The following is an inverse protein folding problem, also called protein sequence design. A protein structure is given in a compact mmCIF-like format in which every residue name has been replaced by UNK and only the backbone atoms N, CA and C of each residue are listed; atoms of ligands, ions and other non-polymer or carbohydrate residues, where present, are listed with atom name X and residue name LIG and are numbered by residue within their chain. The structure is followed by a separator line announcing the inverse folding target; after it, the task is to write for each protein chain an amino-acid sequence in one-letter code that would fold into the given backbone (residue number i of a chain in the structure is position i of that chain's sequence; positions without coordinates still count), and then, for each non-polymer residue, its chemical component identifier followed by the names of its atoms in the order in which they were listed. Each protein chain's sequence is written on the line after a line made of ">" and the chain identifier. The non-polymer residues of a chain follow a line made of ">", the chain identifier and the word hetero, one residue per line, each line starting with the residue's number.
data_IF_851983320665
#
_entry.id   IF_851983320665
#
_cell.length_a   1.000
_cell.length_b   1.000
_cell.length_c   1.000
_cell.angle_alpha   90.00
_cell.angle_beta   90.00
_cell.angle_gamma   90.00
#
_symmetry.space_group_name_H-M   'P 1'
#
loop_
_entity.id
_entity.type
_entity.pdbx_description
1 polymer ?
#
# COMPACT_ATOMS: atom_id res chain seq x y z
N UNK A 1 -3.78 -14.12 -12.42
CA UNK A 1 -4.04 -15.13 -11.95
C UNK A 1 -4.64 -15.11 -10.48
N UNK A 2 -5.78 -15.95 -9.91
CA UNK A 2 -5.95 -16.15 -8.97
C UNK A 2 -5.18 -16.74 -7.92
N UNK A 3 -5.08 -15.76 -6.80
CA UNK A 3 -4.08 -16.75 -5.60
C UNK A 3 -4.79 -17.86 -5.16
N UNK A 4 -3.78 -18.61 -4.67
CA UNK A 4 -3.44 -19.83 -3.75
C UNK A 4 -4.92 -20.41 -4.01
N UNK A 5 -6.12 -19.55 -2.40
CA UNK A 5 -7.30 -19.91 -2.55
C UNK A 5 -8.51 -19.82 -3.73
N UNK A 6 -8.22 -19.52 -4.65
CA UNK A 6 -8.74 -19.77 -6.01
C UNK A 6 -7.90 -20.01 -7.14
N UNK A 7 -7.02 -21.28 -6.80
CA UNK A 7 -6.19 -22.11 -7.63
C UNK A 7 -7.09 -22.69 -8.53
N UNK A 8 -8.51 -23.06 -8.65
CA UNK A 8 -8.86 -23.77 -9.41
C UNK A 8 -10.45 -22.62 -10.11
N UNK A 9 -10.44 -21.51 -9.81
CA UNK A 9 -11.31 -20.42 -10.36
C UNK A 9 -11.32 -19.86 -11.37
N UNK A 10 -10.53 -20.09 -12.49
CA UNK A 10 -10.66 -19.34 -13.76
C UNK A 10 -11.62 -18.83 -14.04
N UNK A 11 -12.97 -19.88 -13.73
CA UNK A 11 -14.65 -19.62 -14.56
C UNK A 11 -15.33 -19.02 -13.23
N UNK A 12 -14.54 -18.70 -11.63
CA UNK A 12 -15.63 -18.73 -10.60
C UNK A 12 -15.41 -17.80 -9.67
N UNK A 13 -13.72 -16.98 -10.32
CA UNK A 13 -13.05 -15.83 -9.32
C UNK A 13 -14.47 -14.27 -9.45
N UNK A 14 -15.02 -14.29 -8.65
CA UNK A 14 -15.97 -13.08 -8.33
C UNK A 14 -15.09 -12.37 -8.81
N UNK A 15 -16.84 -11.17 -9.94
CA UNK A 15 -15.72 -9.63 -10.64
C UNK A 15 -15.36 -9.18 -9.65
N UNK A 16 -14.67 -8.42 -9.18
CA UNK A 16 -13.81 -7.14 -8.44
C UNK A 16 -15.17 -5.38 -9.45
N UNK A 17 -15.57 -5.26 -8.26
CA UNK A 17 -16.19 -4.53 -8.28
C UNK A 17 -15.43 -2.57 -8.86
N UNK A 18 -15.75 -2.19 -9.96
CA UNK A 18 -14.62 -1.30 -10.24
C UNK A 18 -15.34 -0.03 -9.88
N UNK A 19 -14.25 1.26 -9.59
CA UNK A 19 -14.70 2.04 -9.05
C UNK A 19 -15.60 3.09 -10.17
N UNK A 20 -14.76 3.36 -11.12
CA UNK A 20 -15.03 4.04 -12.70
C UNK A 20 -15.71 5.46 -13.10
N UNK A 21 -14.71 5.96 -11.67
CA UNK A 21 -14.87 7.30 -11.42
C UNK A 21 -14.02 7.99 -10.56
N UNK A 22 -13.84 8.90 -9.90
CA UNK A 22 -13.25 9.88 -9.14
C UNK A 22 -13.76 9.95 -7.96
N UNK A 23 -13.21 9.04 -6.63
CA UNK A 23 -13.66 9.02 -5.48
C UNK A 23 -12.69 10.02 -4.30
N UNK A 24 -12.92 11.12 -3.68
CA UNK A 24 -12.81 11.88 -2.63
C UNK A 24 -12.98 11.48 -1.26
N UNK A 25 -12.15 11.07 -0.05
CA UNK A 25 -12.63 10.73 1.05
C UNK A 25 -11.82 11.76 1.69
N UNK A 26 -12.71 12.52 2.74
CA UNK A 26 -12.44 13.37 3.51
C UNK A 26 -12.91 12.63 5.18
N UNK A 27 -11.17 11.81 5.37
CA UNK A 27 -11.66 11.29 6.78
C UNK A 27 -11.84 11.98 7.94
N UNK A 28 -12.13 12.96 8.58
CA UNK A 28 -12.85 13.41 9.31
C UNK A 28 -13.81 12.54 10.25
N UNK A 29 -14.46 11.81 8.94
CA UNK A 29 -15.28 10.79 9.93
C UNK A 29 -15.49 9.76 8.68
N UNK A 30 -15.69 8.95 9.10
CA UNK A 30 -16.20 7.05 8.89
C UNK A 30 -16.98 7.73 7.62
N UNK A 31 -16.56 6.63 6.15
CA UNK A 31 -17.11 6.57 5.17
C UNK A 31 -17.21 4.95 4.64
N UNK A 32 -18.48 4.97 4.20
CA UNK A 32 -18.92 3.60 3.18
C UNK A 32 -18.40 3.29 2.22
N UNK A 33 -17.13 4.06 1.22
CA UNK A 33 -16.95 3.84 0.53
C UNK A 33 -15.53 2.71 1.05
N UNK A 34 -15.09 2.98 2.13
CA UNK A 34 -14.10 1.77 2.68
C UNK A 34 -14.62 0.91 3.70
N UNK A 35 -13.81 0.11 4.14
CA UNK A 35 -14.12 -0.95 4.86
C UNK A 35 -12.63 -1.41 5.94
N UNK A 36 -12.94 -1.15 7.04
CA UNK A 36 -11.98 -1.93 7.78
C UNK A 36 -11.48 -3.69 8.29
N UNK A 37 -10.36 -3.69 8.19
CA UNK A 37 -10.00 -5.22 8.61
C UNK A 37 -10.19 -6.19 9.19
N UNK A 38 -10.74 -6.95 9.60
CA UNK A 38 -10.88 -7.89 10.74
C UNK A 38 -9.67 -7.41 12.09
N UNK A 39 -10.34 -7.32 12.79
CA UNK A 39 -9.65 -6.63 14.01
C UNK A 39 -9.11 -5.04 14.20
N UNK A 40 -9.74 -4.21 13.43
CA UNK A 40 -9.42 -2.96 13.09
C UNK A 40 -10.32 -2.19 14.11
N UNK A 41 -10.00 -1.38 14.19
CA UNK A 41 -11.15 -0.14 14.90
C UNK A 41 -10.50 1.36 14.87
N UNK A 42 -10.74 2.31 13.83
CA UNK A 42 -10.08 3.69 13.68
C UNK A 42 -10.83 4.53 14.50
N UNK A 43 -10.51 5.33 14.91
CA UNK A 43 -11.20 7.22 14.94
C UNK A 43 -10.59 8.32 13.96
N UNK A 44 -12.07 8.51 13.84
CA UNK A 44 -12.07 9.55 13.18
C UNK A 44 -12.05 11.57 13.79
N UNK A 45 -11.39 12.10 12.94
CA UNK A 45 -11.34 13.29 13.39
C UNK A 45 -10.88 14.56 12.96
N UNK A 46 -10.06 15.45 13.53
CA UNK A 46 -9.98 17.04 12.55
C UNK A 46 -8.83 16.43 12.03
N UNK A 47 -7.97 15.22 12.53
CA UNK A 47 -6.95 14.99 11.75
C UNK A 47 -6.78 13.80 10.61
N UNK A 48 -8.12 13.19 11.05
CA UNK A 48 -8.64 12.45 9.52
C UNK A 48 -8.68 10.87 10.48
N UNK A 49 -8.34 9.60 9.62
CA UNK A 49 -8.08 8.48 10.55
C UNK A 49 -7.00 8.25 11.34
N UNK A 50 -7.36 7.40 12.16
CA UNK A 50 -6.13 7.22 12.96
C UNK A 50 -6.01 5.43 13.10
N UNK A 51 -4.36 5.50 12.55
CA UNK A 51 -3.80 4.04 12.51
C UNK A 51 -3.27 4.02 13.88
N UNK A 52 -3.51 3.38 14.80
CA UNK A 52 -2.78 3.62 16.43
C UNK A 52 -2.15 1.75 16.32
N UNK A 53 -1.03 1.99 16.45
CA UNK A 53 -0.39 0.64 17.23
C UNK A 53 0.07 0.71 18.65
N UNK A 54 -0.82 0.10 19.60
CA UNK A 54 -0.44 -0.23 20.86
C UNK A 54 0.41 -1.33 21.41
N UNK A 55 0.35 -2.48 20.63
CA UNK A 55 0.67 -3.80 20.95
C UNK A 55 0.96 -4.40 20.04
N UNK A 56 1.88 -5.57 20.04
CA UNK A 56 2.79 -5.97 18.99
C UNK A 56 2.08 -7.02 18.24
N UNK A 57 0.59 -7.03 18.31
CA UNK A 57 -0.38 -7.56 17.14
C UNK A 57 -1.07 -7.01 16.70
N UNK A 58 -0.96 -5.17 17.25
CA UNK A 58 -1.99 -4.15 16.39
C UNK A 58 -1.39 -4.21 14.76
N UNK A 59 -2.51 -4.46 13.94
CA UNK A 59 -1.95 -4.02 12.45
C UNK A 59 -3.73 -3.12 11.92
N UNK A 60 -3.81 -2.14 12.28
CA UNK A 60 -4.98 -1.04 11.44
C UNK A 60 -4.76 -1.45 10.33
N UNK A 61 -5.67 -1.66 9.60
CA UNK A 61 -6.18 -1.62 8.20
C UNK A 61 -7.03 -1.16 7.79
N UNK A 62 -7.64 -0.15 6.86
CA UNK A 62 -8.55 -0.14 6.01
C UNK A 62 -8.00 -0.12 4.28
N UNK A 63 -9.17 -0.40 3.70
CA UNK A 63 -9.02 -0.92 2.44
C UNK A 63 -10.69 -0.03 1.49
N UNK A 64 -10.38 0.40 0.45
CA UNK A 64 -11.63 1.13 -0.81
C UNK A 64 -12.12 -0.12 -0.89
N UNK A 65 -13.43 -0.25 -1.21
CA UNK A 65 -14.42 -1.19 -1.22
C UNK A 65 -14.49 -1.67 -3.07
N UNK A 66 -14.05 -0.72 -3.74
CA UNK A 66 -14.04 -0.50 -5.29
C UNK A 66 -12.30 -0.78 -6.15
N UNK A 67 -12.12 -1.29 -7.01
CA UNK A 67 -11.08 -1.52 -7.60
C UNK A 67 -11.04 -0.07 -8.68
N UNK A 68 -9.58 0.01 -8.88
CA UNK A 68 -9.32 0.87 -10.29
C UNK A 68 -8.29 -0.26 -10.67
N UNK A 69 -8.38 -0.46 -12.52
CA UNK A 69 -7.45 -0.55 -13.57
C UNK A 69 -6.82 0.76 -14.35
N UNK A 70 -5.34 1.30 -13.62
CA UNK A 70 -5.14 2.07 -13.77
C UNK A 70 -5.62 3.60 -13.22
N UNK A 71 -4.81 4.26 -12.84
CA UNK A 71 -5.53 5.24 -12.52
C UNK A 71 -4.40 6.37 -11.25
N UNK A 72 -4.87 7.40 -10.66
CA UNK A 72 -4.28 8.31 -10.20
C UNK A 72 -4.89 8.15 -8.46
N UNK A 73 -3.91 8.09 -7.62
CA UNK A 73 -4.16 8.18 -6.36
C UNK A 73 -3.20 8.70 -5.38
N UNK A 74 -3.87 9.96 -4.62
CA UNK A 74 -3.29 11.14 -3.94
C UNK A 74 -3.71 10.62 -2.07
N UNK A 75 -2.87 10.50 -1.63
CA UNK A 75 -2.89 10.51 0.00
C UNK A 75 -2.55 11.25 0.62
N UNK A 76 -3.11 12.35 1.51
CA UNK A 76 -2.73 13.29 2.59
C UNK A 76 -2.17 12.55 3.92
N UNK A 77 -1.46 12.29 4.06
CA UNK A 77 -0.91 11.69 5.35
C UNK A 77 0.12 12.10 6.29
N UNK A 78 0.26 11.58 7.52
CA UNK A 78 0.97 11.50 8.17
C UNK A 78 1.70 10.82 9.04
N UNK A 79 2.62 10.06 8.54
CA UNK A 79 3.29 8.82 9.09
C UNK A 79 3.31 8.32 10.63
N UNK A 80 3.20 7.09 10.94
CA UNK A 80 4.18 7.07 12.37
C UNK A 80 5.36 7.36 12.94
N UNK A 81 5.07 7.60 13.89
CA UNK A 81 6.73 7.95 14.71
C UNK A 81 7.11 6.37 15.35
N UNK A 82 8.11 5.95 15.40
CA UNK A 82 8.60 4.85 16.22
C UNK A 82 9.14 3.72 16.01
N UNK A 83 9.93 3.08 16.83
CA UNK A 83 10.92 2.20 16.49
C UNK A 83 9.97 0.59 15.90
N UNK A 84 10.54 -0.34 14.97
CA UNK A 84 9.74 -1.23 14.44
C UNK A 84 8.56 -1.38 14.36
N UNK A 85 7.57 0.28 14.15
CA UNK A 85 5.97 0.44 13.53
C UNK A 85 6.75 0.80 11.71
N UNK A 86 5.83 0.12 10.93
CA UNK A 86 5.84 0.71 9.46
C UNK A 86 4.41 1.01 9.32
N UNK A 87 4.20 2.32 8.68
CA UNK A 87 3.09 2.81 8.16
C UNK A 87 2.93 2.55 6.44
N UNK A 88 1.82 2.60 5.66
CA UNK A 88 2.07 1.54 4.59
C UNK A 88 0.79 2.77 3.84
N UNK A 89 0.83 2.80 2.62
CA UNK A 89 -0.31 2.98 1.40
C UNK A 89 0.33 2.32 0.22
N UNK A 90 -0.63 1.61 0.34
CA UNK A 90 -0.46 0.39 -1.32
C UNK A 90 -1.90 0.07 -1.85
N UNK A 91 -1.79 0.13 -3.34
CA UNK A 91 -2.14 -0.30 -4.40
C UNK A 91 -2.26 -2.30 -4.28
N UNK A 92 -3.19 -2.68 -3.95
CA UNK A 92 -2.83 -4.57 -4.15
C UNK A 92 -4.24 -5.44 -4.99
N UNK A 93 -3.73 -6.31 -5.92
CA UNK A 93 -4.80 -6.91 -6.50
C UNK A 93 -5.04 -8.01 -6.11
N UNK A 94 -6.00 -8.83 -6.39
CA UNK A 94 -6.19 -10.44 -6.30
C UNK A 94 -5.22 -11.32 -6.78
N UNK A 95 -4.32 -10.95 -7.93
CA UNK A 95 -3.28 -11.63 -8.40
C UNK A 95 -1.86 -11.47 -7.56
N UNK A 96 -1.47 -10.34 -6.40
CA UNK A 96 -1.19 -9.87 -5.85
C UNK A 96 0.30 -9.31 -6.59
N UNK A 97 -0.64 -8.42 -7.48
CA UNK A 97 0.40 -7.00 -8.05
C UNK A 97 -0.03 -6.07 -7.14
N UNK A 98 1.32 -5.62 -6.78
CA UNK A 98 1.40 -4.60 -5.74
C UNK A 98 2.05 -3.24 -6.04
N UNK A 99 2.06 -1.96 -5.42
CA UNK A 99 2.86 -0.85 -5.74
C UNK A 99 2.75 -0.30 -3.89
N UNK A 100 3.44 0.27 -3.45
CA UNK A 100 3.97 0.90 -2.42
C UNK A 100 4.58 1.53 -2.16
N UNK A 101 3.78 2.40 -1.23
CA UNK A 101 4.75 3.33 -0.38
C UNK A 101 5.13 3.22 1.18
N UNK A 102 5.89 2.83 1.94
CA UNK A 102 6.05 2.81 3.07
C UNK A 102 7.07 3.90 3.78
N UNK A 103 6.53 3.86 5.28
CA UNK A 103 7.36 4.48 5.81
C UNK A 103 7.82 3.89 6.97
N UNK A 104 9.05 3.61 7.55
CA UNK A 104 9.93 3.04 8.79
C UNK A 104 9.60 3.74 9.86
N UNK A 105 8.93 3.76 10.99
CA UNK A 105 8.52 5.04 12.10
C UNK A 105 9.93 5.73 13.06
N UNK A 106 11.28 4.75 12.61
CA UNK A 106 12.43 5.31 13.22
C UNK A 106 13.52 5.93 12.00
N UNK A 107 13.22 5.90 10.48
CA UNK A 107 13.46 7.00 9.79
C UNK A 107 12.66 7.91 9.46
N UNK A 108 12.91 9.24 10.33
CA UNK A 108 12.21 10.77 10.07
C UNK A 108 12.66 11.27 8.87
N UNK A 109 13.63 11.28 7.79
CA UNK A 109 13.85 11.46 7.03
C UNK A 109 13.96 10.94 4.79
N UNK A 110 13.17 9.51 5.47
CA UNK A 110 12.92 9.06 4.26
C UNK A 110 11.99 8.50 4.31
N UNK A 111 11.43 8.22 3.08
CA UNK A 111 10.53 7.18 2.63
C UNK A 111 10.87 6.22 1.79
N UNK A 112 9.58 5.03 1.26
CA UNK A 112 10.41 3.51 0.53
C UNK A 112 9.26 3.90 -0.63
N UNK A 113 9.74 3.50 -1.68
CA UNK A 113 8.67 2.89 -2.54
C UNK A 113 9.32 1.90 -3.35
N UNK A 114 8.37 0.94 -3.64
CA UNK A 114 8.67 -0.74 -3.97
C UNK A 114 7.26 -0.79 -4.70
N UNK A 115 7.30 -1.98 -5.37
CA UNK A 115 6.75 -3.01 -6.00
C UNK A 115 7.13 -4.25 -6.54
N UNK A 116 5.53 -5.29 -6.59
CA UNK A 116 5.68 -6.32 -6.77
C UNK A 116 4.88 -6.90 -8.05
N UNK A 117 4.69 -7.44 -8.85
CA UNK A 117 4.11 -8.56 -9.62
C UNK A 117 3.75 -10.09 -9.28
N UNK A 118 2.39 -10.54 -9.50
CA UNK A 118 2.02 -11.23 -9.32
C UNK A 118 2.67 -12.23 -8.22
N UNK A 119 2.83 -11.38 -7.08
CA UNK A 119 3.01 -12.07 -6.07
C UNK A 119 4.89 -12.68 -5.79
N UNK A 120 5.49 -12.02 -7.21
CA UNK A 120 6.92 -12.55 -6.87
C UNK A 120 7.53 -11.73 -5.90
N UNK A 121 8.18 -12.42 -5.20
CA UNK A 121 9.47 -12.08 -4.16
C UNK A 121 10.55 -12.84 -3.89
N UNK A 122 10.99 -13.35 -5.42
CA UNK A 122 12.33 -14.41 -5.48
C UNK A 122 13.25 -13.27 -5.07
N UNK A 123 13.41 -11.63 -4.96
CA UNK A 123 14.02 -10.75 -4.97
C UNK A 123 13.81 -9.43 -4.35
N UNK A 124 14.30 -9.00 -3.42
CA UNK A 124 14.04 -7.68 -2.73
C UNK A 124 14.76 -6.53 -3.01
N UNK A 125 15.38 -6.22 -4.19
CA UNK A 125 16.10 -5.46 -4.88
C UNK A 125 15.46 -4.05 -5.70
N UNK A 126 14.01 -4.14 -5.80
CA UNK A 126 12.83 -3.28 -6.62
C UNK A 126 12.60 -2.32 -5.83
N UNK A 127 12.53 -2.25 -4.40
CA UNK A 127 13.02 -1.31 -3.11
C UNK A 127 13.57 0.43 -4.12
N UNK A 128 13.03 1.37 -4.05
CA UNK A 128 13.67 2.77 -3.21
C UNK A 128 13.51 3.75 -2.34
N UNK A 129 14.16 4.45 -2.10
CA UNK A 129 14.38 5.08 -1.24
C UNK A 129 14.70 6.72 -1.35
N UNK A 130 13.53 7.98 -0.62
CA UNK A 130 13.28 9.34 -1.25
C UNK A 130 13.31 9.61 -0.03
N UNK A 131 14.47 10.81 -0.07
CA UNK A 131 14.34 12.05 1.12
C UNK A 131 13.08 12.49 1.23
N UNK A 132 12.79 12.53 2.21
CA UNK A 132 11.55 13.67 2.54
C UNK A 132 11.66 14.54 4.33
N UNK A 133 11.53 15.75 4.12
CA UNK A 133 11.27 16.01 5.34
C UNK A 133 9.97 16.39 6.49
N UNK A 134 10.31 15.73 7.03
CA UNK A 134 8.90 15.59 8.38
C UNK A 134 7.88 15.09 7.96
N UNK A 135 8.03 13.67 7.91
CA UNK A 135 6.90 12.80 7.16
C UNK A 135 5.89 12.25 8.45
N UNK A 136 6.40 12.14 9.63
CA UNK A 136 6.14 12.19 11.25
C UNK A 136 5.21 13.55 11.45
N UNK A 137 6.17 14.60 11.18
CA UNK A 137 5.18 15.95 11.93
C UNK A 137 4.54 16.36 10.82
N UNK A 138 3.95 16.03 9.59
CA UNK A 138 2.92 17.00 8.82
C UNK A 138 2.70 16.55 7.74
N UNK A 139 1.21 16.47 7.66
CA UNK A 139 0.74 15.98 6.47
C UNK A 139 1.53 16.31 5.34
N UNK A 140 1.69 15.57 4.41
CA UNK A 140 2.08 15.47 3.08
C UNK A 140 1.63 15.27 2.52
N UNK A 141 1.40 15.15 1.21
CA UNK A 141 0.44 14.55 0.12
C UNK A 141 1.31 13.42 -0.39
N UNK A 142 1.26 12.01 -0.92
CA UNK A 142 1.51 11.48 -1.21
C UNK A 142 1.13 10.62 -2.78
N UNK A 143 1.37 11.23 -3.76
CA UNK A 143 0.83 10.41 -5.06
C UNK A 143 1.46 9.35 -5.80
N UNK A 144 0.37 8.67 -6.74
CA UNK A 144 1.03 7.53 -7.70
C UNK A 144 0.48 7.62 -8.82
N UNK A 145 0.73 7.97 -10.13
CA UNK A 145 0.18 7.64 -11.06
C UNK A 145 0.54 6.53 -11.86
N UNK A 146 -0.53 5.72 -11.92
CA UNK A 146 -0.66 4.32 -12.58
C UNK A 146 -1.12 4.17 -14.37
N UNK A 147 -0.26 4.06 -14.66
CA UNK A 147 -0.88 3.55 -16.50
C UNK A 147 0.02 2.03 -16.81
N UNK A 148 -0.25 2.17 -17.75
CA UNK A 148 0.04 0.60 -18.73
C UNK A 148 1.28 1.16 -19.53
N UNK A 149 2.40 2.22 -19.40
CA UNK A 149 3.22 2.53 -19.74
C UNK A 149 4.18 2.65 -18.60
N UNK A 150 3.63 3.38 -17.19
CA UNK A 150 5.12 3.51 -16.18
C UNK A 150 3.93 3.98 -15.23
N UNK A 151 4.52 3.35 -13.62
CA UNK A 151 3.84 3.95 -12.31
C UNK A 151 4.58 5.23 -12.29
N UNK A 152 4.28 6.37 -11.53
CA UNK A 152 5.22 7.87 -11.42
C UNK A 152 4.85 7.69 -10.05
N UNK A 153 5.63 8.32 -9.02
CA UNK A 153 5.56 7.96 -7.94
C UNK A 153 5.88 9.83 -7.37
N UNK A 154 4.87 10.58 -6.57
CA UNK A 154 4.77 11.99 -6.46
C UNK A 154 5.74 11.78 -4.74
N UNK A 155 6.36 13.19 -3.58
CA UNK A 155 6.06 13.38 -2.70
C UNK A 155 5.90 15.16 -3.17
N UNK A 156 4.69 15.61 -2.48
CA UNK A 156 3.88 16.54 -2.93
C UNK A 156 4.12 16.88 -4.64
N UNK A 157 4.51 17.89 -4.34
CA UNK A 157 4.79 18.12 -6.72
C UNK A 157 5.69 17.59 -7.22
N UNK A 158 6.87 17.24 -6.25
CA UNK A 158 7.77 16.42 -7.08
C UNK A 158 7.89 14.88 -7.14
N UNK A 159 8.12 14.81 -8.62
CA UNK A 159 7.97 13.47 -8.98
C UNK A 159 9.65 12.72 -8.61
N UNK A 160 9.40 11.75 -7.96
CA UNK A 160 10.59 10.82 -7.00
C UNK A 160 11.06 9.57 -7.66
N UNK A 161 10.10 9.05 -8.34
CA UNK A 161 10.69 7.80 -9.53
C UNK A 161 9.86 7.27 -10.28
N UNK A 162 10.17 6.96 -11.08
CA UNK A 162 9.50 6.51 -12.55
C UNK A 162 9.76 4.85 -12.34
N UNK A 163 8.67 4.07 -12.54
CA UNK A 163 9.02 2.84 -13.29
C UNK A 163 8.21 2.15 -14.20
N UNK A 164 9.15 2.24 -15.48
CA UNK A 164 8.69 1.73 -16.94
C UNK A 164 7.76 0.42 -16.74
N UNK A 165 7.21 0.27 -17.87
CA UNK A 165 7.11 -1.39 -18.05
C UNK A 165 7.71 -1.77 -18.13
N UNK A 166 8.46 -1.48 -19.08
CA UNK A 166 10.02 -2.21 -19.68
C UNK A 166 11.15 -2.11 -18.71
N UNK A 167 10.69 -1.80 -17.79
CA UNK A 167 12.34 -1.27 -16.96
C UNK A 167 12.67 -3.23 -16.43
N UNK A 168 13.96 -3.30 -16.32
CA UNK A 168 14.68 -4.67 -15.85
C UNK A 168 14.19 -5.41 -14.64
N UNK A 169 14.09 -4.51 -13.64
CA UNK A 169 13.23 -4.94 -12.56
C UNK A 169 11.84 -5.28 -12.58
N UNK A 170 11.27 -5.13 -13.45
CA UNK A 170 9.59 -5.79 -14.09
C UNK A 170 9.84 -7.18 -15.20
N UNK A 171 10.77 -7.65 -15.48
CA UNK A 171 11.72 -8.82 -16.17
C UNK A 171 10.25 -8.53 -17.22
N UNK A 172 10.90 -7.65 -17.98
CA UNK A 172 9.90 -6.93 -19.45
C UNK A 172 8.44 -7.13 -19.23
N UNK A 173 8.07 -6.59 -18.31
CA UNK A 173 6.89 -6.64 -17.96
C UNK A 173 5.75 -7.61 -17.06
N UNK A 174 6.51 -8.18 -16.93
CA UNK A 174 5.89 -9.83 -15.67
C UNK A 174 5.79 -9.27 -14.84
N UNK A 175 6.60 -8.91 -14.17
CA UNK A 175 6.80 -8.31 -12.31
C UNK A 175 6.06 -6.57 -12.35
N UNK A 176 5.37 -6.10 -13.69
CA UNK A 176 4.96 -4.83 -13.65
C UNK A 176 3.32 -4.70 -13.09
N UNK A 177 2.84 -4.25 -12.12
CA UNK A 177 1.76 -4.08 -11.90
C UNK A 177 0.56 -3.79 -12.38
N UNK A 178 -0.23 -4.52 -13.36
CA UNK A 178 -1.09 -4.41 -14.22
C UNK A 178 -2.69 -5.20 -14.25
N UNK A 179 -2.86 -5.69 -12.88
CA UNK A 179 -4.12 -5.83 -12.68
C UNK A 179 -4.60 -5.03 -11.72
N UNK A 180 -6.32 -5.52 -11.86
CA UNK A 180 -6.72 -4.73 -11.39
C UNK A 180 -6.55 -3.99 -9.59
N UNK A 181 -6.64 -3.04 -9.14
CA UNK A 181 -6.40 -3.14 -7.49
C UNK A 181 -6.94 -2.15 -7.09
N UNK A 182 -6.93 -2.47 -5.62
CA UNK A 182 -7.91 -1.65 -4.06
C UNK A 182 -6.36 -0.97 -3.84
N UNK A 183 -7.01 0.06 -3.30
CA UNK A 183 -5.95 1.39 -2.41
C UNK A 183 -6.60 0.87 -1.09
N UNK A 184 -5.40 0.35 -0.51
CA UNK A 184 -5.33 0.09 1.40
C UNK A 184 -4.49 1.15 1.66
N UNK A 185 -4.25 1.02 3.32
CA UNK A 185 -3.80 2.09 4.11
C UNK A 185 -3.59 1.37 5.66
N UNK A 186 -2.26 1.21 6.13
CA UNK A 186 -2.44 1.12 7.58
C UNK A 186 -1.04 0.84 7.90
N UNK A 187 -1.13 0.59 9.58
CA UNK A 187 -0.01 0.52 10.00
C UNK A 187 0.29 -0.64 10.74
N UNK A 188 1.45 -0.92 11.03
CA UNK A 188 1.82 -2.21 11.16
C UNK A 188 3.17 -2.92 12.10
N UNK A 189 3.60 -3.96 12.36
CA UNK A 189 4.62 -3.38 13.48
C UNK A 189 5.46 -4.91 12.48
N UNK A 190 6.25 -4.22 12.29
CA UNK A 190 8.01 -4.94 10.99
C UNK A 190 8.55 -5.42 12.19
N UNK A 191 8.27 -4.83 13.66
CA UNK A 191 9.09 -6.16 14.09
C UNK A 191 8.47 -5.94 15.70
N UNK A 192 8.13 -7.16 16.37
CA UNK A 192 7.32 -7.46 17.67
C UNK A 192 8.12 -6.96 18.61
N UNK A 193 9.24 -7.86 19.20
CA UNK A 193 10.28 -7.81 20.08
C UNK A 193 11.68 -8.24 19.84
N UNK A 194 12.35 -8.55 20.70
CA UNK A 194 13.91 -9.03 20.59
C UNK A 194 13.84 -10.29 19.93
N UNK A 195 12.98 -11.32 20.34
CA UNK A 195 12.24 -12.60 19.66
C UNK A 195 12.68 -12.51 18.45
N UNK A 196 11.33 -11.81 17.83
CA UNK A 196 11.38 -11.46 16.65
C UNK A 196 12.90 -11.18 15.88
N UNK A 197 13.32 -10.17 16.33
CA UNK A 197 14.90 -9.22 15.66
C UNK A 197 15.76 -10.88 15.86
N UNK A 198 16.04 -11.54 16.42
CA UNK A 198 16.67 -12.84 16.97
C UNK A 198 16.34 -14.29 16.15
N UNK A 199 14.76 -14.25 15.40
CA UNK A 199 14.40 -15.17 14.65
C UNK A 199 14.90 -15.29 12.89
N UNK A 200 15.50 -16.09 12.44
CA UNK A 200 16.05 -16.02 11.09
C UNK A 200 15.47 -15.93 10.33
N UNK A 201 13.82 -15.94 10.43
CA UNK A 201 12.50 -15.67 9.21
C UNK A 201 12.17 -13.87 9.68
N UNK A 202 12.60 -13.60 10.19
CA UNK A 202 11.98 -12.11 10.81
C UNK A 202 13.18 -11.04 11.07
N UNK A 203 14.53 -11.61 11.06
CA UNK A 203 15.71 -10.90 11.65
C UNK A 203 15.61 -9.81 10.56
N UNK A 204 15.78 -10.27 9.10
CA UNK A 204 15.47 -8.81 8.24
C UNK A 204 14.65 -7.61 8.48
N UNK A 205 13.18 -8.01 8.22
CA UNK A 205 12.16 -7.14 8.43
C UNK A 205 12.37 -6.18 9.60
N UNK A 206 12.96 -7.26 10.71
CA UNK A 206 13.40 -6.50 12.02
C UNK A 206 14.23 -5.49 11.94
N UNK A 207 15.16 -5.33 10.94
CA UNK A 207 16.39 -5.01 10.74
C UNK A 207 16.13 -3.55 10.10
N UNK A 208 15.11 -4.00 8.89
CA UNK A 208 14.50 -2.55 8.17
C UNK A 208 13.54 -1.94 9.00
N UNK A 209 12.86 -2.57 9.77
CA UNK A 209 11.99 -1.63 10.55
C UNK A 209 12.80 -0.81 11.93
N UNK A 210 13.80 -0.92 11.98
CA UNK A 210 14.82 -0.21 12.63
C UNK A 210 14.29 -0.67 14.32
N UNK A 211 14.35 -1.93 14.20
CA UNK A 211 14.49 -3.02 16.09
C UNK A 211 12.81 -2.98 15.92
N UNK A 212 13.01 -3.69 17.62
CA UNK A 212 11.86 -3.84 18.21
C UNK A 212 10.79 -2.83 19.03
N UNK A 213 9.81 -3.72 18.46
CA UNK A 213 8.49 -2.46 18.62
C UNK A 213 8.84 -1.47 20.23
N UNK A 214 8.77 0.19 20.27
CA UNK A 214 9.01 0.38 21.72
C UNK A 214 7.59 0.45 21.98
N UNK A 215 7.13 -0.20 23.09
CA UNK A 215 6.03 -0.58 23.49
C UNK A 215 5.37 0.88 24.90
N UNK A 216 6.30 1.65 25.27
CA UNK A 216 6.59 2.21 25.79
C UNK A 216 5.54 3.51 25.78
N UNK A 217 4.89 3.83 24.38
CA UNK A 217 3.93 4.64 24.47
C UNK A 217 2.77 3.88 22.54
N UNK A 218 1.84 4.82 22.48
CA UNK A 218 1.31 3.97 21.08
C UNK A 218 1.89 5.00 20.06
N UNK A 219 1.46 4.34 18.90
CA UNK A 219 2.05 5.02 17.83
C UNK A 219 0.94 5.14 16.77
N UNK A 220 1.02 6.21 16.00
CA UNK A 220 -0.24 6.75 15.44
C UNK A 220 0.37 7.32 13.94
N UNK A 221 0.13 6.82 12.92
CA UNK A 221 -0.06 7.25 11.50
C UNK A 221 -1.61 7.90 11.56
N UNK A 222 -1.70 8.80 10.82
CA UNK A 222 -3.07 9.79 10.23
C UNK A 222 -2.85 10.19 8.55
N UNK A 223 -4.11 9.63 8.34
CA UNK A 223 -4.72 9.99 6.87
C UNK A 223 -6.07 10.75 6.76
N UNK A 224 -5.46 12.39 6.50
CA UNK A 224 -6.64 13.03 6.54
C UNK A 224 -7.49 13.05 5.18
N UNK A 225 -7.01 12.95 3.54
CA UNK A 225 -7.61 12.49 2.96
C UNK A 225 -7.37 11.38 1.69
N UNK A 226 -7.90 11.38 0.93
CA UNK A 226 -8.01 10.30 0.00
C UNK A 226 -8.61 11.12 -1.55
N UNK A 227 -7.47 10.90 -2.66
CA UNK A 227 -8.43 11.42 -3.85
C UNK A 227 -8.07 10.00 -4.90
N UNK A 228 -8.61 9.30 -5.84
CA UNK A 228 -8.74 8.45 -6.22
C UNK A 228 -9.38 8.45 -7.53
N UNK A 229 -8.57 8.46 -8.74
CA UNK A 229 -8.79 8.70 -10.05
C UNK A 229 -8.73 7.75 -10.64
N UNK A 230 -9.77 7.05 -11.14
CA UNK A 230 -10.15 5.87 -12.08
C UNK A 230 -9.85 6.11 -13.65
N UNK A 231 -8.75 5.85 -14.28
CA UNK A 231 -8.46 5.43 -15.72
C UNK A 231 -9.56 4.40 -15.95
N UNK A 232 -9.83 3.71 -15.73
CA UNK A 232 -10.55 2.31 -16.33
C UNK A 232 -12.08 2.87 -16.64
N UNK A 233 -13.27 2.18 -16.92
CA UNK A 233 -14.24 2.78 -17.91
C UNK A 233 -14.92 1.39 -16.62
N UNK A 234 -14.97 0.78 -16.35
CA UNK A 234 -15.24 -0.40 -16.13
C UNK A 234 -16.58 -0.04 -15.02
N UNK A 235 -17.39 -0.99 -15.12
CA UNK A 235 -18.36 -1.65 -13.59
C UNK A 235 -17.77 -2.68 -13.27
N UNK A 236 -17.28 -3.72 -13.92
CA UNK A 236 -16.74 -4.60 -13.00
C UNK A 236 -15.11 -5.26 -13.83
N UNK A 237 -14.28 -5.97 -12.96
CA UNK A 237 -13.38 -6.36 -13.58
C UNK A 237 -13.42 -7.86 -13.57
N UNK A 238 -13.21 -8.51 -14.28
CA UNK A 238 -12.87 -10.35 -14.35
C UNK A 238 -11.43 -10.45 -15.25
N UNK A 239 -10.60 -11.23 -14.49
CA UNK A 239 -9.74 -11.97 -15.84
C UNK A 239 -10.23 -13.10 -16.34
N UNK A 240 -9.68 -12.94 -18.06
CA UNK A 240 -10.10 -13.15 -19.09
C UNK A 240 -9.04 -14.71 -19.41
N UNK A 241 -8.17 -14.72 -18.43
CA UNK A 241 -7.02 -15.93 -18.97
C UNK A 241 -6.05 -15.91 -17.43
N UNK A 242 -4.95 -16.43 -17.30
CA UNK A 242 -3.88 -16.80 -16.28
C UNK A 242 -3.10 -16.28 -16.61
N UNK A 243 -2.55 -15.32 -17.37
CA UNK A 243 -1.40 -14.18 -17.45
C UNK A 243 -1.18 -13.20 -16.40
N UNK A 244 -2.44 -12.86 -16.19
CA UNK A 244 -2.39 -11.76 -15.53
C UNK A 244 -2.04 -10.54 -15.66
N UNK A 245 -2.08 -10.20 -17.26
CA UNK A 245 -1.75 -9.18 -18.20
C UNK A 245 -2.75 -8.13 -18.29
N UNK A 246 -2.82 -6.98 -18.62
CA UNK A 246 -3.62 -6.09 -18.62
C UNK A 246 -3.97 -6.22 -20.34
N UNK A 247 -3.35 -7.13 -21.12
CA UNK A 247 -3.93 -7.51 -21.97
C UNK A 247 -4.82 -8.28 -22.62
N UNK A 248 -5.15 -9.11 -21.43
CA UNK A 248 -6.02 -9.70 -21.83
C UNK A 248 -7.54 -9.68 -21.07
#
# INVERSE_FOLDING_TARGET
>A
MCIEQYTNCYSACPANPGLGTTLVTDFTKESSDWTEADGTTLKYGSNGAEFTISKKTDAPTIGVNKYIFFGKVSVTMKASPGTGVVSSFILESQDLDEIDFEWVGGDTAHIQTNFFGKGNTTTYDRGATHPVSGPMDQFITYSLDWTKESIKFYIGDSLVRTLAYDDPKTLNGFNYPQTPMRVKMGSWVGCADAAAAADEKTKWTCEWAGGPLDTSSSHTMYVKSVSIEDYGCGGDYSYSDLTGSYQS
#
